data_IF_379211253905
#
_entry.id   IF_379211253905
#
_cell.length_a   1.000
_cell.length_b   1.000
_cell.length_c   1.000
_cell.angle_alpha   90.00
_cell.angle_beta   90.00
_cell.angle_gamma   90.00
#
_symmetry.space_group_name_H-M   'P 1'
#
loop_
_entity.id
_entity.type
_entity.pdbx_description
1 polymer ?
#
# COMPACT_ATOMS: atom_id res chain seq x y z
N UNK A 1 17.27 -10.22 -2.41
CA UNK A 1 16.92 -10.73 -1.12
C UNK A 1 15.87 -11.51 -0.42
N UNK A 2 15.75 -12.54 0.72
CA UNK A 2 15.60 -13.27 0.87
C UNK A 2 14.92 -12.83 2.49
N UNK A 3 13.66 -13.18 2.54
CA UNK A 3 13.34 -12.74 4.35
C UNK A 3 13.14 -14.17 4.82
N UNK A 4 13.88 -14.46 6.28
CA UNK A 4 14.30 -15.71 7.14
C UNK A 4 12.90 -16.31 7.60
N UNK A 5 12.73 -17.27 7.48
CA UNK A 5 11.17 -18.42 7.70
C UNK A 5 11.23 -17.91 9.40
N UNK A 6 12.36 -18.55 10.00
CA UNK A 6 12.61 -17.94 11.65
C UNK A 6 12.11 -17.04 12.18
N UNK A 7 12.67 -16.09 11.59
CA UNK A 7 12.35 -14.93 11.51
C UNK A 7 10.57 -14.08 11.95
N UNK A 8 10.05 -14.66 10.59
CA UNK A 8 8.72 -14.58 10.43
C UNK A 8 7.68 -15.51 11.38
N UNK A 9 8.19 -16.92 11.56
CA UNK A 9 7.71 -17.55 12.75
C UNK A 9 7.44 -16.83 13.67
N UNK A 10 8.68 -16.52 14.53
CA UNK A 10 8.29 -15.35 15.58
C UNK A 10 7.56 -14.55 15.47
N UNK A 11 7.66 -13.75 14.67
CA UNK A 11 6.80 -12.65 14.67
C UNK A 11 5.50 -12.93 14.17
N UNK A 12 5.14 -14.52 13.37
CA UNK A 12 3.81 -14.64 13.44
C UNK A 12 3.19 -14.95 14.79
N UNK A 13 4.13 -15.54 15.85
CA UNK A 13 3.88 -15.73 16.67
C UNK A 13 3.11 -14.48 17.87
N UNK A 14 4.03 -13.76 17.82
CA UNK A 14 3.68 -12.51 18.11
C UNK A 14 1.93 -12.01 17.76
N UNK A 15 2.48 -11.42 16.75
CA UNK A 15 1.32 -11.17 15.42
C UNK A 15 -0.03 -11.91 16.21
N UNK A 16 0.33 -13.43 16.24
CA UNK A 16 -1.06 -14.17 16.63
C UNK A 16 -1.75 -14.22 18.39
N UNK A 17 -0.80 -13.63 18.81
CA UNK A 17 -1.05 -13.75 20.25
C UNK A 17 -1.83 -11.69 20.37
N UNK A 18 -1.18 -10.77 19.76
CA UNK A 18 -1.53 -9.58 19.67
C UNK A 18 -2.97 -9.92 19.36
N UNK A 19 -3.28 -10.09 18.20
CA UNK A 19 -4.65 -10.95 17.80
C UNK A 19 -5.60 -11.23 18.62
N UNK A 20 -5.28 -12.53 19.18
CA UNK A 20 -6.27 -12.90 20.17
C UNK A 20 -6.32 -12.16 21.44
N UNK A 21 -5.18 -12.01 21.65
CA UNK A 21 -5.92 -10.34 22.55
C UNK A 21 -6.94 -9.45 22.43
N UNK A 22 -6.26 -8.52 21.69
CA UNK A 22 -7.27 -8.06 20.84
C UNK A 22 -9.08 -8.05 20.22
N UNK A 23 -8.97 -9.20 19.76
CA UNK A 23 -10.21 -9.95 19.04
C UNK A 23 -10.54 -10.96 20.05
N UNK A 24 -10.15 -11.31 21.49
CA UNK A 24 -11.00 -11.96 22.52
C UNK A 24 -10.65 -13.15 22.05
N UNK A 25 -10.05 -13.89 21.05
CA UNK A 25 -10.22 -14.97 20.18
C UNK A 25 -9.20 -15.75 19.52
N UNK A 26 -8.87 -16.40 19.17
CA UNK A 26 -7.56 -17.06 18.23
C UNK A 26 -7.30 -16.53 16.97
N UNK A 27 -6.75 -16.14 16.59
CA UNK A 27 -6.29 -15.76 15.14
C UNK A 27 -6.22 -16.74 14.02
N UNK A 28 -7.70 -16.99 13.06
CA UNK A 28 -7.26 -18.02 12.83
C UNK A 28 -7.63 -17.67 11.12
N UNK A 29 -7.86 -16.36 10.20
CA UNK A 29 -7.55 -16.10 9.20
C UNK A 29 -7.88 -14.20 9.25
N UNK A 30 -6.84 -13.68 8.17
CA UNK A 30 -7.11 -12.33 8.35
C UNK A 30 -8.52 -12.40 8.19
N UNK A 31 -9.13 -12.68 7.12
CA UNK A 31 -11.11 -12.09 6.96
C UNK A 31 -11.91 -12.59 8.45
N UNK A 32 -11.32 -13.33 9.01
CA UNK A 32 -12.08 -13.50 10.34
C UNK A 32 -11.79 -12.40 11.51
N UNK A 33 -10.26 -11.96 11.44
CA UNK A 33 -10.18 -11.08 12.33
C UNK A 33 -10.53 -9.71 12.37
N UNK A 34 -11.33 -9.19 13.56
CA UNK A 34 -11.85 -8.02 13.92
C UNK A 34 -10.90 -6.55 13.77
N UNK A 35 -9.82 -6.91 14.54
CA UNK A 35 -8.79 -5.66 14.44
C UNK A 35 -8.05 -5.73 12.91
N UNK A 36 -7.94 -7.02 12.40
CA UNK A 36 -7.23 -6.49 10.98
C UNK A 36 -8.41 -5.91 10.15
N UNK A 37 -9.67 -6.33 10.22
CA UNK A 37 -10.87 -4.98 9.55
C UNK A 37 -10.66 -4.47 9.83
N UNK A 38 -11.35 -3.94 11.11
CA UNK A 38 -11.42 -2.45 11.31
C UNK A 38 -9.67 -1.60 11.05
N UNK A 39 -8.95 -2.02 11.16
CA UNK A 39 -7.63 -1.07 11.31
C UNK A 39 -6.80 -1.08 9.93
N UNK A 40 -7.06 -2.44 8.91
CA UNK A 40 -6.43 -2.49 7.82
C UNK A 40 -7.44 -2.92 6.59
N UNK A 41 -8.47 -3.64 6.67
CA UNK A 41 -9.11 -4.10 5.21
C UNK A 41 -9.90 -2.68 5.00
N UNK A 42 -9.95 -1.49 5.42
CA UNK A 42 -10.50 -0.70 4.51
C UNK A 42 -9.66 -0.34 3.26
N UNK A 43 -8.09 -1.07 3.15
CA UNK A 43 -7.64 -0.66 1.79
C UNK A 43 -8.01 -1.47 0.77
N UNK A 44 -9.00 -2.99 0.83
CA UNK A 44 -9.31 -2.91 0.01
C UNK A 44 -10.40 -2.01 -0.92
N UNK A 45 -11.36 -1.62 0.38
CA UNK A 45 -12.19 -0.95 -0.07
C UNK A 45 -12.17 0.58 -0.74
N UNK A 46 -10.77 0.87 -0.72
CA UNK A 46 -9.75 1.73 -0.92
C UNK A 46 -9.32 1.67 -2.56
N UNK A 47 -9.09 0.44 -2.64
CA UNK A 47 -8.49 0.13 -4.09
C UNK A 47 -9.68 -0.27 -5.28
N UNK A 48 -10.73 -0.79 -4.57
CA UNK A 48 -11.98 -1.04 -5.44
C UNK A 48 -13.00 0.78 -5.96
N UNK A 49 -12.97 1.55 -4.84
CA UNK A 49 -13.48 2.63 -4.95
C UNK A 49 -12.50 3.36 -5.55
N UNK A 50 -11.20 3.64 -5.36
CA UNK A 50 -10.11 4.73 -6.44
C UNK A 50 -10.39 3.91 -7.93
N UNK A 51 -10.41 2.53 -8.44
CA UNK A 51 -10.50 2.26 -9.45
C UNK A 51 -12.15 2.37 -10.28
N UNK A 52 -12.76 2.49 -9.84
CA UNK A 52 -13.77 2.94 -9.96
C UNK A 52 -14.19 4.65 -10.34
N UNK A 53 -13.34 5.32 -9.45
CA UNK A 53 -12.85 6.94 -9.40
C UNK A 53 -12.14 7.01 -10.66
N UNK A 54 -11.39 6.58 -10.88
CA UNK A 54 -10.14 6.32 -11.77
C UNK A 54 -11.01 6.27 -13.44
N UNK A 55 -11.78 5.37 -13.56
CA UNK A 55 -12.45 4.99 -14.74
C UNK A 55 -11.65 4.89 -15.80
N UNK A 56 -10.31 3.92 -15.99
CA UNK A 56 -9.38 4.10 -16.76
C UNK A 56 -9.95 3.09 -18.23
N UNK A 57 -11.05 2.31 -17.87
CA UNK A 57 -11.62 1.76 -18.79
C UNK A 57 -12.26 2.50 -19.58
N UNK A 58 -12.53 3.45 -19.45
CA UNK A 58 -13.59 4.30 -20.50
C UNK A 58 -12.38 5.67 -21.09
N UNK A 59 -11.28 5.58 -20.59
CA UNK A 59 -9.95 6.73 -21.11
C UNK A 59 -10.45 6.49 -22.53
N UNK A 60 -10.06 7.38 -23.69
CA UNK A 60 -9.92 7.84 -25.35
C UNK A 60 -8.60 8.73 -25.61
N UNK A 61 -7.85 8.42 -26.66
CA UNK A 61 -6.50 9.41 -26.93
C UNK A 61 -6.85 10.65 -26.79
N UNK A 62 -8.29 10.92 -27.49
CA UNK A 62 -8.90 12.51 -27.43
C UNK A 62 -9.43 13.06 -25.71
N UNK A 63 -9.15 12.52 -24.83
CA UNK A 63 -9.05 13.02 -23.78
C UNK A 63 -7.68 13.43 -23.41
N UNK A 64 -6.57 13.07 -23.64
CA UNK A 64 -5.11 13.21 -23.43
C UNK A 64 -5.05 14.80 -23.58
N UNK A 65 -4.27 15.63 -22.73
CA UNK A 65 -4.32 16.94 -22.67
C UNK A 65 -5.43 17.67 -21.97
N UNK A 66 -6.98 17.26 -22.07
CA UNK A 66 -8.38 18.18 -21.71
C UNK A 66 -7.96 18.43 -20.08
N UNK A 67 -7.59 18.06 -19.40
CA UNK A 67 -7.60 17.31 -17.94
C UNK A 67 -8.23 16.34 -17.31
N UNK A 68 -9.29 16.06 -18.34
CA UNK A 68 -9.73 14.41 -18.10
C UNK A 68 -8.86 13.77 -16.70
N UNK A 69 -7.82 13.38 -17.73
CA UNK A 69 -6.89 11.91 -16.33
C UNK A 69 -6.84 12.48 -15.46
N UNK A 70 -5.74 13.81 -15.74
CA UNK A 70 -5.52 14.29 -14.57
C UNK A 70 -6.97 14.62 -13.05
N UNK A 71 -7.77 14.49 -13.48
CA UNK A 71 -8.79 14.96 -13.09
C UNK A 71 -9.63 13.38 -12.39
N UNK A 72 -9.48 12.43 -13.25
CA UNK A 72 -9.69 11.31 -12.88
C UNK A 72 -8.56 10.74 -12.08
N UNK A 73 -7.32 10.95 -12.14
CA UNK A 73 -6.59 10.42 -11.46
C UNK A 73 -6.51 11.20 -9.77
N UNK A 74 -7.04 12.62 -9.98
CA UNK A 74 -7.23 13.26 -8.51
C UNK A 74 -8.35 12.92 -7.69
N UNK A 75 -9.17 12.11 -8.42
CA UNK A 75 -10.75 11.62 -8.23
C UNK A 75 -9.84 10.06 -6.94
N UNK A 76 -9.20 9.46 -8.06
CA UNK A 76 -9.02 7.82 -7.13
C UNK A 76 -8.24 8.38 -6.07
N UNK A 77 -7.22 9.30 -5.83
CA UNK A 77 -6.07 9.32 -5.12
C UNK A 77 -7.04 10.38 -3.94
N UNK A 78 -8.03 11.00 -3.96
CA UNK A 78 -8.66 11.54 -2.71
C UNK A 78 -9.84 10.72 -2.52
N UNK A 79 -10.28 9.73 -2.71
CA UNK A 79 -10.99 8.47 -2.64
C UNK A 79 -11.44 8.46 -1.17
N UNK A 80 -12.86 8.34 -0.73
CA UNK A 80 -13.49 8.27 1.00
C UNK A 80 -13.97 6.95 0.93
N UNK A 81 -14.28 5.57 1.29
CA UNK A 81 -15.13 4.75 1.24
C UNK A 81 -15.56 4.69 2.54
N UNK A 82 -16.78 4.17 2.05
CA UNK A 82 -17.54 3.33 3.02
C UNK A 82 -17.08 1.70 3.66
N UNK A 83 -16.44 1.80 5.57
CA UNK A 83 -16.04 0.81 5.58
C UNK A 83 -16.43 0.34 6.76
N UNK A 84 -16.65 -0.62 7.50
CA UNK A 84 -17.51 -1.45 8.19
C UNK A 84 -18.48 -0.02 8.75
N UNK A 85 -19.39 0.53 8.51
CA UNK A 85 -19.94 1.36 8.76
C UNK A 85 -19.67 3.16 9.09
N UNK A 86 -18.44 2.99 8.88
CA UNK A 86 -17.74 4.26 9.19
C UNK A 86 -17.20 4.37 7.50
N UNK A 87 -17.15 6.16 7.01
CA UNK A 87 -16.46 6.75 6.55
C UNK A 87 -14.70 7.03 7.08
N UNK A 88 -14.27 6.55 5.89
CA UNK A 88 -12.27 6.20 5.99
C UNK A 88 -11.61 7.22 4.70
N UNK A 89 -11.23 8.04 5.14
CA UNK A 89 -10.09 8.93 4.55
C UNK A 89 -9.17 7.82 4.16
N UNK A 90 -8.99 7.90 2.68
CA UNK A 90 -7.60 7.10 1.68
C UNK A 90 -6.16 7.76 2.17
N UNK A 91 -5.70 7.14 3.45
CA UNK A 91 -4.68 7.71 4.30
C UNK A 91 -2.86 7.14 3.70
N UNK A 92 -3.17 6.06 2.14
CA UNK A 92 -2.04 5.43 1.91
C UNK A 92 -1.43 6.74 1.11
N UNK A 93 -1.91 7.73 0.43
CA UNK A 93 -1.11 8.40 0.43
C UNK A 93 -1.12 10.03 1.65
N UNK A 94 -0.14 10.49 1.48
CA UNK A 94 -0.14 11.78 2.71
C UNK A 94 -0.55 12.80 1.76
N UNK A 95 -1.97 13.52 2.59
CA UNK A 95 -2.58 14.40 2.25
C UNK A 95 -2.16 15.40 1.60
N UNK A 96 -0.54 15.84 1.89
CA UNK A 96 -0.42 17.37 1.53
C UNK A 96 0.15 16.83 0.37
N UNK A 97 0.74 15.62 -0.44
CA UNK A 97 0.54 15.03 -1.77
C UNK A 97 -0.20 14.85 -2.63
N UNK A 98 -1.30 14.82 -2.01
CA UNK A 98 -2.75 15.33 -2.58
C UNK A 98 -3.08 16.43 -3.07
N UNK A 99 -2.84 17.27 -1.51
CA UNK A 99 -3.07 18.52 -2.27
C UNK A 99 -2.53 19.30 -3.33
N UNK A 100 -0.82 19.07 -3.49
CA UNK A 100 0.26 19.31 -4.34
C UNK A 100 -0.25 18.93 -5.48
N UNK A 101 -0.83 17.81 -5.78
CA UNK A 101 -0.97 17.31 -7.20
C UNK A 101 -2.50 17.71 -7.66
N UNK A 102 -2.80 18.49 -6.51
CA UNK A 102 -4.57 18.93 -6.83
C UNK A 102 -4.28 20.58 -7.55
N UNK A 103 -3.41 21.10 -7.36
CA UNK A 103 -2.90 22.21 -7.41
C UNK A 103 -1.63 22.20 -8.77
N UNK A 104 -1.27 21.21 -9.35
CA UNK A 104 -1.11 20.74 -10.50
C UNK A 104 -1.40 21.33 -11.75
N UNK A 105 -0.87 22.34 -12.62
CA UNK A 105 -1.58 22.83 -13.65
C UNK A 105 -1.95 21.41 -14.67
N UNK A 106 -2.66 21.92 -15.94
CA UNK A 106 -3.22 20.32 -16.40
C UNK A 106 -1.82 20.37 -17.80
N UNK A 107 -1.57 19.42 -17.35
CA UNK A 107 -0.39 18.80 -18.24
C UNK A 107 -1.11 17.47 -19.36
N UNK A 108 -0.56 17.65 -21.15
CA UNK A 108 -0.82 17.15 -21.56
C UNK A 108 0.81 16.31 -21.56
N UNK A 109 1.49 16.36 -21.18
CA UNK A 109 2.66 15.26 -21.24
C UNK A 109 2.21 14.29 -20.08
N UNK A 110 1.73 14.98 -18.63
CA UNK A 110 1.58 13.89 -17.80
C UNK A 110 0.12 13.19 -17.97
N UNK A 111 -0.69 13.51 -18.36
CA UNK A 111 -2.15 12.84 -18.95
C UNK A 111 -1.62 11.55 -20.13
N UNK A 112 -0.46 11.98 -20.49
CA UNK A 112 0.09 10.98 -21.98
C UNK A 112 0.36 9.27 -21.37
N UNK A 113 1.46 10.15 -20.46
CA UNK A 113 1.87 9.25 -19.08
C UNK A 113 1.03 8.36 -18.51
N UNK A 114 -0.40 8.55 -17.62
CA UNK A 114 -1.21 8.38 -17.09
C UNK A 114 -1.77 7.45 -18.01
N UNK A 115 -2.29 7.75 -19.19
CA UNK A 115 -2.84 6.85 -20.46
C UNK A 115 -1.93 5.62 -20.61
N UNK A 116 -0.96 5.96 -20.75
CA UNK A 116 0.09 5.02 -21.15
C UNK A 116 0.22 3.89 -20.21
N UNK A 117 0.41 4.54 -19.30
CA UNK A 117 0.29 3.82 -17.91
C UNK A 117 -0.91 2.50 -17.18
N UNK A 118 -1.85 3.47 -17.42
CA UNK A 118 -3.22 2.50 -17.21
C UNK A 118 -3.80 1.58 -18.29
N UNK A 119 -3.62 2.15 -19.45
CA UNK A 119 -4.00 1.18 -21.05
C UNK A 119 -2.99 0.38 -20.66
N UNK A 120 -1.71 0.38 -20.70
CA UNK A 120 -0.34 -0.94 -20.44
C UNK A 120 0.51 -0.97 -21.99
N UNK A 121 0.03 0.83 -22.60
CA UNK A 121 0.98 0.83 -23.77
C UNK A 121 2.79 0.92 -23.42
N UNK A 122 2.69 0.83 -22.27
CA UNK A 122 4.56 1.50 -21.77
C UNK A 122 4.75 0.01 -21.16
N UNK A 123 6.04 -0.44 -20.69
CA UNK A 123 6.37 -0.85 -19.20
C UNK A 123 6.69 -0.56 -18.07
N UNK A 124 6.49 -1.13 -17.50
CA UNK A 124 6.05 -0.88 -15.90
C UNK A 124 7.28 0.28 -15.16
N UNK A 125 8.51 -0.62 -15.82
CA UNK A 125 9.41 0.47 -15.42
C UNK A 125 9.60 2.02 -15.88
N UNK A 126 9.50 1.96 -17.44
CA UNK A 126 9.37 3.19 -18.06
C UNK A 126 8.32 4.12 -17.38
N UNK A 127 7.22 3.84 -17.45
CA UNK A 127 6.27 4.07 -16.65
C UNK A 127 6.73 5.04 -14.94
N UNK A 128 7.60 3.96 -14.38
CA UNK A 128 7.85 4.53 -12.85
C UNK A 128 8.54 5.46 -13.55
N UNK A 129 9.62 5.69 -13.81
CA UNK A 129 10.69 6.27 -14.01
C UNK A 129 10.21 7.85 -14.56
N UNK A 130 9.07 7.53 -15.70
CA UNK A 130 8.12 9.12 -16.38
C UNK A 130 7.37 9.56 -15.67
N UNK A 131 6.90 8.93 -14.30
CA UNK A 131 6.15 9.35 -13.55
C UNK A 131 6.64 10.32 -12.17
N UNK A 132 7.87 9.57 -12.13
CA UNK A 132 8.93 10.14 -10.95
C UNK A 132 9.79 11.27 -11.80
N UNK A 133 10.28 11.40 -12.76
CA UNK A 133 10.70 12.69 -14.10
C UNK A 133 9.60 13.70 -14.12
N UNK A 134 7.92 13.56 -13.72
CA UNK A 134 7.64 14.61 -13.50
C UNK A 134 7.19 15.17 -12.09
N UNK A 135 8.29 14.94 -11.42
CA UNK A 135 7.99 15.01 -9.60
C UNK A 135 6.91 14.50 -9.18
N UNK A 136 6.27 13.38 -9.48
CA UNK A 136 5.64 12.45 -8.21
C UNK A 136 6.32 11.65 -7.43
N UNK A 137 5.78 12.02 -6.52
CA UNK A 137 6.87 11.36 -4.94
C UNK A 137 6.67 10.11 -4.95
N UNK A 138 7.59 9.16 -4.76
CA UNK A 138 7.26 7.73 -4.23
C UNK A 138 6.57 7.43 -3.98
N UNK A 139 5.70 7.63 -2.54
CA UNK A 139 4.29 6.91 -2.14
C UNK A 139 3.44 7.16 -3.12
N UNK A 140 3.43 8.17 -3.86
CA UNK A 140 2.31 8.73 -5.02
C UNK A 140 2.32 7.86 -5.96
N UNK A 141 3.85 7.60 -6.85
CA UNK A 141 3.49 6.25 -7.46
C UNK A 141 3.35 5.29 -7.39
N UNK A 142 3.92 4.67 -5.64
CA UNK A 142 3.63 3.30 -5.97
C UNK A 142 2.11 3.65 -5.59
N UNK A 143 1.07 4.37 -4.92
CA UNK A 143 -0.02 3.89 -4.94
C UNK A 143 -0.67 4.09 -6.45
N UNK A 144 -0.28 4.71 -7.36
CA UNK A 144 -0.86 4.52 -8.47
C UNK A 144 -0.97 3.04 -9.45
N UNK A 145 0.51 2.42 -8.94
CA UNK A 145 1.16 1.08 -9.23
C UNK A 145 -0.56 0.23 -8.39
N UNK A 146 -0.37 0.33 -6.89
CA UNK A 146 -1.41 -0.53 -6.08
C UNK A 146 -2.89 -0.29 -6.90
N UNK A 147 -3.42 0.87 -7.40
CA UNK A 147 -4.88 0.88 -7.82
C UNK A 147 -4.86 0.34 -8.89
N UNK A 148 -3.36 -0.03 -10.14
CA UNK A 148 -3.71 -0.85 -11.07
C UNK A 148 -3.77 -2.23 -10.96
N UNK A 149 -2.66 -2.42 -9.87
CA UNK A 149 -3.04 -4.21 -9.68
C UNK A 149 -2.31 -4.37 -8.41
N UNK A 150 -3.35 -4.52 -7.48
CA UNK A 150 -3.67 -4.52 -6.31
C UNK A 150 -2.80 -6.04 -6.07
N UNK A 151 -2.69 -7.03 -6.87
CA UNK A 151 -2.16 -8.42 -6.19
C UNK A 151 -0.48 -8.29 -7.09
N UNK A 152 -0.09 -7.23 -7.84
CA UNK A 152 1.51 -6.77 -7.99
C UNK A 152 2.29 -6.21 -7.14
N UNK A 153 0.98 -5.14 -7.03
CA UNK A 153 1.94 -3.99 -6.28
C UNK A 153 0.84 -3.45 -5.02
N UNK A 154 1.81 -2.72 -4.23
CA UNK A 154 1.53 -1.96 -3.18
C UNK A 154 1.71 -0.87 -2.54
N UNK A 155 1.06 -0.10 -1.89
CA UNK A 155 1.13 1.38 -1.48
C UNK A 155 2.55 1.11 -0.58
N UNK A 156 3.17 2.46 -0.49
CA UNK A 156 4.28 2.82 0.68
C UNK A 156 4.56 4.12 1.27
N UNK A 157 5.08 3.64 2.78
CA UNK A 157 5.65 4.65 3.25
C UNK A 157 7.25 4.55 3.83
N UNK A 158 7.70 5.09 3.38
CA UNK A 158 9.12 4.81 3.04
C UNK A 158 9.98 4.28 4.85
N UNK A 159 9.79 5.07 5.05
CA UNK A 159 10.36 5.69 6.64
C UNK A 159 9.81 4.30 7.36
N UNK A 160 8.69 4.05 7.57
CA UNK A 160 7.98 3.16 8.26
C UNK A 160 8.41 1.34 7.95
N UNK A 161 8.09 1.12 6.42
CA UNK A 161 8.77 0.45 5.92
C UNK A 161 10.21 -0.27 6.29
N UNK A 162 11.00 0.83 6.01
CA UNK A 162 12.52 0.86 6.56
C UNK A 162 12.45 0.51 8.18
N UNK A 163 12.16 0.67 8.69
CA UNK A 163 11.71 0.21 9.94
C UNK A 163 11.33 -1.15 10.85
N UNK A 164 10.13 -1.66 9.42
CA UNK A 164 9.36 -2.98 9.09
C UNK A 164 10.65 -3.95 9.22
N UNK A 165 11.68 -3.76 7.36
CA UNK A 165 12.62 -4.56 7.33
C UNK A 165 13.28 -4.45 8.15
N UNK A 166 14.13 -4.05 9.38
CA UNK A 166 14.55 -3.93 9.90
C UNK A 166 14.33 -5.09 10.96
N UNK A 167 13.36 -4.99 11.33
CA UNK A 167 12.36 -6.27 12.44
C UNK A 167 12.43 -7.42 11.77
N UNK A 168 12.47 -7.87 10.59
CA UNK A 168 12.27 -8.92 9.53
C UNK A 168 13.55 -9.47 9.12
N UNK A 169 15.01 -9.08 9.59
CA UNK A 169 16.20 -9.16 9.46
C UNK A 169 16.74 -8.49 7.89
N UNK A 170 16.54 -7.97 7.42
CA UNK A 170 16.44 -7.12 6.27
C UNK A 170 17.25 -5.57 6.52
N UNK A 171 18.19 -5.54 7.40
CA UNK A 171 18.62 -4.07 7.87
C UNK A 171 18.71 -3.08 6.94
N UNK A 172 19.47 -3.62 5.83
CA UNK A 172 20.29 -3.14 4.67
C UNK A 172 19.49 -2.71 3.58
N UNK A 173 18.23 -3.44 3.82
CA UNK A 173 17.15 -2.39 2.79
C UNK A 173 16.62 -1.34 2.95
N UNK A 174 16.66 -0.09 2.42
CA UNK A 174 16.00 0.99 2.43
C UNK A 174 15.21 1.37 1.36
N UNK A 175 14.15 2.31 1.92
CA UNK A 175 13.37 2.34 0.53
C UNK A 175 13.44 4.00 0.73
N UNK A 176 13.69 4.98 1.72
CA UNK A 176 13.68 6.06 1.97
C UNK A 176 14.74 6.90 1.32
N UNK A 177 14.87 7.74 0.34
CA UNK A 177 15.51 8.19 -0.33
C UNK A 177 16.35 7.43 -1.35
N UNK A 178 15.93 6.66 -1.81
CA UNK A 178 15.88 5.60 -2.53
C UNK A 178 15.54 5.30 -3.93
N UNK A 179 14.50 6.21 -4.32
CA UNK A 179 13.12 6.32 -5.04
C UNK A 179 14.00 5.66 -6.68
N UNK A 180 13.48 4.70 -6.81
CA UNK A 180 13.48 3.66 -8.21
C UNK A 180 13.00 2.28 -8.49
N UNK A 181 12.80 2.27 -9.68
CA UNK A 181 11.54 0.96 -9.89
C UNK A 181 12.44 -0.36 -9.44
N UNK A 182 14.02 -0.46 -9.13
CA UNK A 182 14.41 -2.03 -8.62
C UNK A 182 14.26 -1.89 -7.08
N UNK A 183 14.42 -0.60 -6.67
CA UNK A 183 14.12 -0.65 -5.09
C UNK A 183 12.30 -1.03 -4.95
N UNK A 184 11.90 -0.56 -5.82
CA UNK A 184 10.03 -0.22 -5.60
C UNK A 184 9.42 -2.31 -6.21
N UNK A 185 10.35 -2.73 -6.60
CA UNK A 185 10.15 -4.46 -7.26
C UNK A 185 10.84 -5.15 -5.95
N UNK A 186 11.86 -4.71 -5.25
CA UNK A 186 12.38 -5.67 -4.19
C UNK A 186 11.83 -5.02 -3.03
N UNK A 187 10.85 -4.25 -3.13
CA UNK A 187 9.64 -3.98 -1.78
C UNK A 187 8.46 -4.87 -1.72
N UNK A 188 8.07 -4.70 -3.01
CA UNK A 188 6.93 -5.51 -3.34
C UNK A 188 7.23 -7.13 -3.54
N UNK A 189 8.57 -7.45 -3.82
CA UNK A 189 9.31 -8.62 -3.68
C UNK A 189 9.30 -9.28 -2.16
N UNK A 190 9.58 -8.49 -1.31
CA UNK A 190 9.77 -8.81 0.16
C UNK A 190 8.54 -9.59 0.30
N UNK A 191 7.53 -8.07 0.15
CA UNK A 191 6.01 -8.34 0.67
C UNK A 191 5.56 -9.54 -0.10
N UNK A 192 6.03 -10.17 -1.31
CA UNK A 192 5.46 -11.51 -2.06
C UNK A 192 5.93 -12.92 -1.05
N UNK A 193 7.38 -12.48 -0.56
CA UNK A 193 7.74 -13.36 0.22
C UNK A 193 6.98 -13.99 1.29
N UNK A 194 6.85 -12.80 2.35
CA UNK A 194 5.95 -12.76 3.74
C UNK A 194 4.85 -13.28 3.49
N UNK A 195 3.88 -13.32 1.91
CA UNK A 195 2.78 -13.38 1.55
C UNK A 195 3.17 -15.13 1.57
N UNK A 196 3.95 -15.60 0.98
CA UNK A 196 4.33 -16.76 0.56
C UNK A 196 4.36 -17.76 2.12
N UNK A 197 4.74 -16.98 3.04
CA UNK A 197 4.69 -17.66 3.87
C UNK A 197 3.93 -17.56 5.09
N UNK A 198 3.04 -16.60 4.90
CA UNK A 198 1.65 -16.22 5.54
C UNK A 198 0.69 -17.35 5.00
N UNK A 199 0.75 -18.03 3.94
CA UNK A 199 -0.03 -18.88 3.07
C UNK A 199 0.01 -20.36 3.55
N UNK A 200 1.27 -20.52 4.55
CA UNK A 200 1.53 -21.75 5.31
C UNK A 200 0.80 -21.94 7.01
N UNK A 201 0.17 -20.62 6.57
CA UNK A 201 -0.63 -20.45 8.11
C UNK A 201 -2.49 -19.83 7.80
N UNK A 202 -2.47 -19.28 6.55
CA UNK A 202 -3.90 -19.14 6.13
C UNK A 202 -3.61 -18.73 4.63
N UNK A 203 -4.31 -20.36 3.75
CA UNK A 203 -4.14 -20.24 2.62
C UNK A 203 -4.80 -19.10 1.71
N UNK A 204 -5.96 -18.49 2.54
CA UNK A 204 -6.29 -17.41 1.17
C UNK A 204 -5.23 -16.09 1.35
N UNK A 205 -4.48 -15.64 2.07
CA UNK A 205 -3.70 -14.75 2.72
C UNK A 205 -3.13 -13.81 0.68
N UNK A 206 -3.53 -12.54 1.16
CA UNK A 206 -3.23 -12.34 -0.47
C UNK A 206 -1.71 -11.39 -0.21
N UNK A 207 -1.70 -11.00 -1.31
CA UNK A 207 -0.52 -9.72 -1.34
C UNK A 207 -0.85 -8.70 -0.16
N UNK A 208 -2.00 -8.56 -0.20
CA UNK A 208 -2.75 -6.77 0.69
C UNK A 208 -2.53 -7.37 1.97
N UNK A 209 -3.06 -8.48 2.56
CA UNK A 209 -3.02 -9.03 3.66
C UNK A 209 -1.28 -8.98 4.37
N UNK A 210 -0.52 -9.28 3.74
CA UNK A 210 1.06 -9.78 4.11
C UNK A 210 1.59 -7.98 4.15
N UNK A 211 0.93 -7.09 3.62
CA UNK A 211 0.79 -5.49 3.37
C UNK A 211 0.64 -5.34 5.04
N UNK A 212 -0.69 -5.56 5.58
CA UNK A 212 -1.44 -5.29 6.75
C UNK A 212 -0.79 -5.97 7.84
N UNK A 213 -0.05 -7.19 7.61
CA UNK A 213 0.71 -7.94 8.34
C UNK A 213 1.85 -6.97 8.93
N UNK A 214 2.88 -6.80 8.07
CA UNK A 214 4.28 -5.90 8.41
C UNK A 214 3.47 -4.64 9.04
N UNK A 215 2.43 -3.88 8.73
CA UNK A 215 2.29 -2.90 8.95
C UNK A 215 1.75 -2.94 10.61
N UNK A 216 0.89 -3.62 11.19
CA UNK A 216 0.23 -3.86 12.12
C UNK A 216 1.64 -4.34 13.33
N UNK A 217 2.67 -4.96 12.42
CA UNK A 217 3.93 -5.94 13.55
C UNK A 217 4.88 -4.21 13.89
N UNK A 218 4.75 -3.11 13.04
CA UNK A 218 5.78 -2.30 12.42
C UNK A 218 4.97 -1.17 13.31
N UNK A 219 3.43 -0.78 13.00
CA UNK A 219 3.13 0.48 13.70
C UNK A 219 2.40 0.29 14.95
N UNK A 220 1.26 -0.85 15.05
CA UNK A 220 0.49 -1.10 16.07
C UNK A 220 0.44 -1.88 17.50
N UNK A 221 1.41 -2.79 16.92
CA UNK A 221 1.81 -3.50 18.18
C UNK A 221 2.56 -3.06 18.76
N UNK A 222 3.67 -2.09 18.28
CA UNK A 222 4.77 -0.86 19.01
C UNK A 222 4.12 -0.19 19.45
N UNK A 223 2.56 0.70 19.48
CA UNK A 223 2.15 1.72 19.82
C UNK A 223 1.37 0.86 20.70
N UNK A 224 0.95 -0.12 21.24
CA UNK A 224 0.06 -1.02 22.19
C UNK A 224 1.04 -1.06 23.18
N UNK A 225 2.46 -1.83 22.85
CA UNK A 225 3.62 -1.81 23.75
C UNK A 225 3.68 -0.70 24.37
N UNK A 226 4.03 0.18 24.02
CA UNK A 226 4.24 1.64 24.48
C UNK A 226 2.99 2.40 25.58
N UNK A 227 2.15 1.81 25.11
CA UNK A 227 0.56 2.34 25.88
C UNK A 227 0.77 1.33 27.27
N UNK A 228 0.72 0.23 26.82
CA UNK A 228 1.12 -0.98 28.17
C UNK A 228 2.39 -0.67 29.42
N UNK A 229 3.22 0.05 28.95
CA UNK A 229 4.75 0.34 29.82
C UNK A 229 3.68 1.79 30.43
N UNK A 230 3.10 2.66 30.28
CA UNK A 230 3.13 3.87 30.95
C UNK A 230 1.48 4.43 31.61
N UNK A 231 1.07 2.90 31.41
CA UNK A 231 -0.21 2.69 32.48
C UNK A 231 -0.10 1.54 32.92
N UNK A 232 0.45 1.97 33.94
CA UNK A 232 0.62 0.70 35.05
C UNK A 232 -1.05 -0.22 35.66
N UNK A 233 -1.13 -1.16 35.78
CA UNK A 233 -2.33 -1.52 36.33
C UNK A 233 -2.79 -1.13 37.19
#
# INVERSE_FOLDING_TARGET
MTVSTDILEKLFTAFSEFVATMDKQPFTTFNASSLVDKTENYKYSVYEEARENLGNKWWRTEDIGTGKIQQAVNAAIKTRVYHSFEMVDNNLVDWRKKDEFSKRAKSKNLETIFFNFYKSKIKDSEAFNQLVNEGLSYQFVAYLYFIKDSNRFLPISQERFDKIFQRIGLSHFETSGKVSWDNYTTFNDVIKQVRNFLRTKDINSTLLDAHSFLWILGNQMEQSRFVSRITPP
#
